data_IF_017598417740
#
_entry.id   IF_017598417740
#
_cell.length_a   1.000
_cell.length_b   1.000
_cell.length_c   1.000
_cell.angle_alpha   90.00
_cell.angle_beta   90.00
_cell.angle_gamma   90.00
#
_symmetry.space_group_name_H-M   'P 1'
#
loop_
_entity.id
_entity.type
_entity.pdbx_description
1 polymer ?
#
# COMPACT_ATOMS: atom_id res chain seq x y z
N UNK A 1 68.59 14.72 41.07
CA UNK A 1 69.21 14.36 39.74
C UNK A 1 69.29 16.04 38.82
N UNK A 2 70.05 16.75 39.04
CA UNK A 2 70.17 18.18 38.84
C UNK A 2 69.78 18.79 37.53
N UNK A 3 69.49 20.16 37.82
CA UNK A 3 68.74 20.73 36.93
C UNK A 3 69.54 21.95 36.19
N UNK A 4 69.54 22.18 34.58
CA UNK A 4 69.90 22.69 33.76
C UNK A 4 69.43 23.51 33.43
N UNK A 5 68.71 25.07 33.49
CA UNK A 5 69.29 26.28 32.86
C UNK A 5 69.03 26.62 31.28
N UNK A 6 68.18 27.36 30.81
CA UNK A 6 68.14 29.02 31.08
C UNK A 6 66.47 29.51 30.33
N UNK A 7 66.20 30.65 31.05
CA UNK A 7 66.66 32.33 31.09
C UNK A 7 66.77 33.05 29.70
N UNK A 8 65.61 33.46 29.25
CA UNK A 8 66.10 34.94 28.63
C UNK A 8 64.51 35.78 28.60
N UNK A 9 64.71 36.82 29.07
CA UNK A 9 64.09 38.15 29.47
C UNK A 9 64.33 39.19 28.50
N UNK A 10 62.86 39.85 28.28
CA UNK A 10 62.76 41.22 28.00
C UNK A 10 61.37 42.40 27.71
N UNK A 11 61.28 42.70 28.75
CA UNK A 11 60.45 44.21 29.50
C UNK A 11 60.49 44.92 27.98
N UNK A 12 59.25 46.08 28.01
CA UNK A 12 59.84 46.83 27.03
C UNK A 12 58.07 48.01 27.34
N UNK A 13 57.92 48.61 28.34
CA UNK A 13 56.77 49.73 28.13
C UNK A 13 57.10 50.51 27.66
N UNK A 14 55.89 51.46 26.84
CA UNK A 14 55.48 52.77 26.32
C UNK A 14 54.46 53.39 27.01
N UNK A 15 54.32 54.45 26.91
CA UNK A 15 52.97 54.97 27.43
C UNK A 15 52.27 55.79 26.33
N UNK A 16 50.96 55.83 27.20
CA UNK A 16 49.66 57.17 26.45
C UNK A 16 50.54 58.23 25.77
N UNK A 17 49.46 59.52 25.10
CA UNK A 17 48.00 59.50 24.62
C UNK A 17 47.47 59.75 24.31
N UNK A 18 46.24 60.52 23.93
CA UNK A 18 45.94 61.56 22.93
C UNK A 18 44.95 61.54 21.63
N UNK A 19 43.73 62.15 21.65
CA UNK A 19 42.36 62.49 20.94
C UNK A 19 42.85 63.97 20.39
N UNK A 20 42.58 64.27 19.27
CA UNK A 20 41.18 64.10 18.98
C UNK A 20 40.83 64.38 16.97
N UNK A 21 39.14 64.26 16.74
CA UNK A 21 38.66 64.54 16.06
C UNK A 21 38.32 64.29 14.07
N UNK A 22 37.13 63.70 14.19
CA UNK A 22 36.54 64.30 13.30
C UNK A 22 36.67 64.14 11.78
N UNK A 23 35.77 63.99 10.44
CA UNK A 23 34.30 63.84 10.66
C UNK A 23 33.73 62.19 9.76
N UNK A 24 32.77 62.02 9.15
CA UNK A 24 31.50 61.86 7.72
C UNK A 24 31.13 60.62 7.97
N UNK A 25 30.18 60.30 7.62
CA UNK A 25 28.87 59.66 6.10
C UNK A 25 28.94 58.60 7.26
N UNK A 26 27.18 58.40 7.39
CA UNK A 26 26.37 57.18 7.09
C UNK A 26 26.14 57.31 5.53
N UNK A 27 26.26 55.81 4.84
CA UNK A 27 24.79 54.78 5.11
C UNK A 27 25.56 53.13 4.83
N UNK A 28 24.47 52.55 4.53
CA UNK A 28 23.51 52.13 4.82
C UNK A 28 23.36 50.70 5.46
N UNK A 29 22.30 50.35 6.28
CA UNK A 29 21.26 49.11 6.64
C UNK A 29 22.19 47.91 6.20
N UNK A 30 22.85 47.38 6.81
CA UNK A 30 22.70 45.78 6.63
C UNK A 30 21.40 45.04 6.82
N UNK A 31 20.76 44.52 5.86
CA UNK A 31 19.36 43.30 6.13
C UNK A 31 19.64 42.34 7.34
N UNK A 32 19.44 42.48 8.07
CA UNK A 32 18.97 41.18 8.95
C UNK A 32 18.53 40.14 8.38
N UNK A 33 19.15 39.08 7.64
CA UNK A 33 18.46 37.92 7.27
C UNK A 33 17.94 37.53 8.46
N UNK A 34 16.95 37.12 7.99
CA UNK A 34 15.53 36.81 8.60
C UNK A 34 15.71 35.65 8.31
N UNK A 35 16.55 34.31 8.60
CA UNK A 35 15.72 32.66 9.12
C UNK A 35 14.75 32.53 8.46
N UNK A 36 13.90 32.19 7.69
CA UNK A 36 13.19 31.57 7.40
C UNK A 36 13.35 30.33 8.10
N UNK A 37 12.59 30.33 9.25
CA UNK A 37 12.49 29.25 10.11
C UNK A 37 11.49 28.33 9.24
N UNK A 38 11.54 27.48 8.11
CA UNK A 38 10.07 26.79 7.71
C UNK A 38 9.85 25.83 8.75
N UNK A 39 8.41 26.47 9.01
CA UNK A 39 7.54 26.57 9.42
C UNK A 39 7.28 24.65 9.01
N UNK A 40 8.00 23.91 9.51
CA UNK A 40 7.33 22.37 8.78
C UNK A 40 5.94 22.56 10.43
N UNK A 41 4.76 23.05 9.34
CA UNK A 41 3.42 22.95 10.15
C UNK A 41 3.43 21.55 10.23
N UNK A 42 3.37 20.77 11.85
CA UNK A 42 2.86 19.85 12.06
C UNK A 42 1.66 19.12 11.50
N UNK A 43 1.25 18.53 10.78
CA UNK A 43 -0.01 18.41 10.08
C UNK A 43 -0.82 17.47 11.07
N UNK A 44 -1.67 18.42 11.86
CA UNK A 44 -2.11 18.13 12.93
C UNK A 44 -3.54 16.36 12.43
N UNK A 45 -3.20 15.30 12.48
CA UNK A 45 -3.95 14.39 11.84
C UNK A 45 -5.11 14.17 12.83
N UNK A 46 -6.57 15.05 12.74
CA UNK A 46 -7.34 14.65 13.73
C UNK A 46 -8.94 14.35 13.22
N UNK A 47 -8.67 14.15 11.96
CA UNK A 47 -9.86 13.69 11.02
C UNK A 47 -9.75 13.05 9.78
N UNK A 48 -10.36 12.24 9.54
CA UNK A 48 -10.14 11.12 7.75
C UNK A 48 -10.03 12.06 6.92
N UNK A 49 -11.03 13.22 6.93
CA UNK A 49 -10.36 14.58 5.57
C UNK A 49 -9.23 14.71 5.78
N UNK A 50 -8.70 14.83 6.96
CA UNK A 50 -7.23 15.94 6.68
C UNK A 50 -5.56 14.57 6.19
N UNK A 51 -6.36 13.42 6.78
CA UNK A 51 -5.82 12.16 5.85
C UNK A 51 -5.84 12.51 4.15
N UNK A 52 -6.70 12.60 3.79
CA UNK A 52 -7.77 12.68 2.72
C UNK A 52 -6.52 13.85 2.14
N UNK A 53 -6.71 14.80 2.60
CA UNK A 53 -5.77 15.86 2.11
C UNK A 53 -4.29 15.86 1.95
N UNK A 54 -3.62 14.61 2.94
CA UNK A 54 -2.33 14.60 2.97
C UNK A 54 -1.98 13.88 1.95
N UNK A 55 -2.83 12.86 1.60
CA UNK A 55 -2.38 11.64 0.52
C UNK A 55 -2.78 12.33 -1.00
N UNK A 56 -3.68 13.58 -0.60
CA UNK A 56 -3.49 14.16 -1.88
C UNK A 56 -2.27 15.21 -2.31
N UNK A 57 -1.66 15.78 -1.30
CA UNK A 57 -0.69 17.01 -1.16
C UNK A 57 0.67 16.32 -1.55
N UNK A 58 0.98 15.04 -2.04
CA UNK A 58 2.48 14.92 -2.13
C UNK A 58 3.15 14.85 -0.98
N UNK A 59 2.51 14.54 0.17
CA UNK A 59 3.79 15.11 1.04
C UNK A 59 4.42 13.75 1.41
N UNK A 60 5.35 14.11 2.43
CA UNK A 60 6.58 13.85 2.43
C UNK A 60 6.36 12.30 3.37
N UNK A 61 6.90 10.89 3.06
CA UNK A 61 6.76 9.79 3.97
C UNK A 61 6.67 9.95 5.57
N UNK A 62 7.56 10.70 5.93
CA UNK A 62 7.05 10.82 7.19
C UNK A 62 5.58 10.97 8.05
N UNK A 63 4.79 12.21 7.03
CA UNK A 63 3.83 12.38 7.09
C UNK A 63 2.46 10.68 6.38
N UNK A 64 3.28 10.38 5.59
CA UNK A 64 2.40 8.63 5.03
C UNK A 64 1.79 8.19 5.86
N UNK A 65 3.80 8.34 7.06
CA UNK A 65 4.07 7.05 7.84
C UNK A 65 2.51 7.40 9.26
N UNK A 66 1.99 8.72 9.75
CA UNK A 66 0.92 9.40 10.60
C UNK A 66 -0.21 8.87 9.88
N UNK A 67 -0.38 9.36 8.38
CA UNK A 67 -1.65 8.89 8.14
C UNK A 67 -1.85 7.34 7.79
N UNK A 68 -1.22 6.59 7.48
CA UNK A 68 -0.99 5.05 7.99
C UNK A 68 -1.45 4.39 9.33
N UNK A 69 -0.87 5.31 10.29
CA UNK A 69 -1.05 5.00 11.47
C UNK A 69 -2.35 5.34 12.30
N UNK A 70 -2.84 6.18 11.66
CA UNK A 70 -3.93 6.53 12.10
C UNK A 70 -5.36 5.89 11.31
N UNK A 71 -4.86 5.32 10.05
CA UNK A 71 -5.81 4.96 9.36
C UNK A 71 -6.36 2.82 9.84
N UNK A 72 -4.75 2.81 10.52
CA UNK A 72 -4.54 0.94 10.81
C UNK A 72 -5.65 0.68 11.65
N UNK A 73 -6.71 -0.36 10.92
CA UNK A 73 -7.14 -0.97 11.82
C UNK A 73 -6.78 -1.82 12.86
N UNK A 74 -5.90 -1.89 13.24
CA UNK A 74 -5.18 -2.57 14.54
C UNK A 74 -4.84 -1.48 15.33
N UNK A 75 -4.98 -0.43 15.34
CA UNK A 75 -4.89 0.97 15.85
C UNK A 75 -6.22 1.36 16.59
N UNK A 76 -7.51 1.07 15.94
CA UNK A 76 -8.98 1.61 16.28
C UNK A 76 -9.13 1.58 17.68
N UNK A 77 -10.09 2.20 18.21
CA UNK A 77 -10.74 2.49 19.54
C UNK A 77 -12.35 2.63 19.38
N UNK A 78 -12.48 2.43 20.33
CA UNK A 78 -13.94 2.47 20.09
C UNK A 78 -15.01 3.98 19.79
N UNK A 79 -15.01 3.84 18.41
CA UNK A 79 -15.74 5.18 17.86
C UNK A 79 -14.91 5.53 16.79
N UNK A 80 -13.57 5.21 16.42
CA UNK A 80 -12.88 6.07 15.21
C UNK A 80 -13.39 5.35 13.77
N UNK A 81 -12.55 6.24 13.32
CA UNK A 81 -13.18 6.07 11.60
C UNK A 81 -12.45 4.48 11.19
N UNK A 82 -12.89 3.60 11.21
CA UNK A 82 -12.28 2.56 10.34
C UNK A 82 -12.69 2.63 8.78
N UNK A 83 -11.41 2.24 8.35
CA UNK A 83 -11.57 2.23 6.65
C UNK A 83 -11.93 1.01 6.36
N UNK A 84 -12.59 0.12 6.58
CA UNK A 84 -12.49 -1.21 6.33
C UNK A 84 -13.81 -0.73 6.26
N UNK A 85 -14.90 -0.33 6.67
CA UNK A 85 -16.42 0.01 6.84
C UNK A 85 -16.66 0.88 5.69
N UNK A 86 -17.21 0.23 4.46
CA UNK A 86 -17.59 0.78 3.07
C UNK A 86 -18.61 2.04 3.57
N UNK A 87 -17.59 3.20 3.24
CA UNK A 87 -18.49 4.61 3.12
C UNK A 87 -17.27 5.25 2.10
N UNK A 88 -18.39 6.72 1.75
CA UNK A 88 -17.79 7.47 0.50
C UNK A 88 -16.51 7.88 0.65
N UNK A 89 -16.35 8.38 2.23
CA UNK A 89 -14.68 9.07 2.68
C UNK A 89 -14.32 8.04 2.32
N UNK A 90 -14.10 6.47 2.77
CA UNK A 90 -13.06 5.61 2.95
C UNK A 90 -13.02 4.71 1.68
N UNK A 91 -13.75 5.05 0.41
CA UNK A 91 -13.28 4.95 -0.66
C UNK A 91 -12.43 6.25 -1.20
N UNK A 92 -12.53 7.23 -1.32
CA UNK A 92 -11.95 7.82 -1.62
C UNK A 92 -10.31 7.94 -0.75
N UNK A 93 -10.07 7.61 0.57
CA UNK A 93 -9.03 7.34 1.06
C UNK A 93 -7.83 6.52 0.46
N UNK A 94 -9.05 5.39 0.36
CA UNK A 94 -8.53 4.00 0.01
C UNK A 94 -7.83 4.23 -1.81
N UNK A 95 -8.55 4.91 -2.39
CA UNK A 95 -8.21 5.37 -3.96
C UNK A 95 -6.70 6.03 -3.72
N UNK A 96 -7.18 7.70 -3.02
CA UNK A 96 -5.94 8.17 -2.49
C UNK A 96 -4.78 7.29 -2.27
N UNK A 97 -4.88 6.73 -1.11
CA UNK A 97 -3.90 6.01 -0.55
C UNK A 97 -2.90 4.83 -1.24
N UNK A 98 -3.77 3.95 -2.01
CA UNK A 98 -3.16 3.07 -3.16
C UNK A 98 -2.69 3.87 -4.12
N UNK A 99 -3.02 5.07 -4.61
CA UNK A 99 -2.49 5.19 -6.17
C UNK A 99 -0.96 6.67 -5.35
N UNK A 100 -1.12 7.21 -4.59
CA UNK A 100 -0.47 7.94 -3.87
C UNK A 100 0.93 7.11 -3.21
N UNK A 101 0.65 6.04 -2.77
CA UNK A 101 1.77 4.95 -1.79
C UNK A 101 2.55 4.02 -3.15
N UNK A 102 1.55 4.08 -3.98
CA UNK A 102 2.21 3.17 -5.43
C UNK A 102 3.12 4.00 -5.86
N UNK A 103 2.68 5.40 -6.32
CA UNK A 103 3.66 6.45 -7.28
C UNK A 103 4.48 6.89 -6.66
N UNK A 104 4.73 7.31 -5.52
CA UNK A 104 5.75 8.16 -4.77
C UNK A 104 6.22 7.78 -3.58
N UNK A 105 5.77 6.67 -2.92
CA UNK A 105 6.19 6.41 -1.69
C UNK A 105 6.96 4.92 -1.50
N UNK A 106 6.59 3.61 -2.80
CA UNK A 106 6.60 2.33 -2.50
C UNK A 106 7.76 2.20 -2.26
N UNK A 107 8.67 2.52 -2.60
CA UNK A 107 10.36 2.32 -2.23
C UNK A 107 10.61 2.28 -0.88
N UNK A 108 9.98 3.27 -0.65
CA UNK A 108 10.65 4.39 1.26
C UNK A 108 9.84 3.47 2.25
N UNK A 109 8.76 2.96 1.79
CA UNK A 109 7.63 1.57 2.67
C UNK A 109 8.34 0.31 3.02
N UNK A 110 9.81 0.12 2.48
CA UNK A 110 10.41 -1.35 2.38
C UNK A 110 9.12 -2.39 1.40
N UNK A 111 8.97 -1.76 0.30
CA UNK A 111 7.96 -2.46 -0.60
C UNK A 111 8.99 -3.28 -1.38
N UNK A 112 9.70 -2.68 -2.05
CA UNK A 112 11.07 -3.71 -2.78
C UNK A 112 11.61 -4.93 -2.26
N UNK A 113 12.09 -5.53 -3.47
CA UNK A 113 12.38 -6.83 -2.59
C UNK A 113 13.62 -6.87 -2.55
N UNK A 114 13.98 -6.79 -1.03
CA UNK A 114 14.97 -6.93 -0.34
C UNK A 114 14.77 -8.49 0.56
N UNK A 115 15.23 -9.61 0.06
CA UNK A 115 15.65 -10.79 1.00
C UNK A 115 16.37 -10.68 2.61
N UNK A 116 17.08 -9.38 2.34
CA UNK A 116 18.42 -9.52 3.40
C UNK A 116 18.18 -8.30 4.82
N UNK A 117 16.89 -7.19 4.35
CA UNK A 117 16.21 -6.48 5.61
C UNK A 117 16.00 -7.08 6.84
N UNK A 118 16.65 -7.39 7.77
CA UNK A 118 16.32 -7.52 8.78
C UNK A 118 15.22 -7.00 9.64
N UNK A 119 14.49 -7.02 10.51
CA UNK A 119 14.46 -7.18 11.67
C UNK A 119 14.91 -5.94 12.12
N UNK A 120 13.79 -5.17 12.72
CA UNK A 120 14.12 -4.41 14.86
C UNK A 120 12.45 -3.83 14.78
N UNK A 121 11.58 -4.02 14.10
CA UNK A 121 9.85 -3.66 14.50
C UNK A 121 8.88 -4.74 14.40
N UNK A 122 8.03 -4.57 15.88
CA UNK A 122 7.16 -5.78 15.69
C UNK A 122 6.41 -5.88 14.62
N UNK A 123 6.41 -6.89 14.13
CA UNK A 123 5.46 -7.22 12.77
C UNK A 123 4.27 -6.68 13.09
N UNK A 124 3.51 -6.08 14.11
CA UNK A 124 2.46 -5.38 13.78
C UNK A 124 2.71 -3.54 13.71
N UNK A 125 3.63 -3.15 13.34
CA UNK A 125 3.68 -1.64 13.37
C UNK A 125 4.98 -1.68 11.96
N UNK A 126 5.19 -2.61 11.42
CA UNK A 126 5.68 -2.24 9.89
C UNK A 126 4.99 -1.39 8.99
N UNK A 127 5.44 -0.56 8.41
CA UNK A 127 4.63 0.23 7.14
C UNK A 127 3.82 -0.15 6.21
N UNK A 128 4.12 -1.56 5.64
CA UNK A 128 3.71 -2.53 4.77
C UNK A 128 2.53 -3.26 5.59
N UNK A 129 2.67 -3.53 6.76
CA UNK A 129 1.47 -4.10 7.35
C UNK A 129 0.77 -3.42 8.04
N UNK A 130 0.59 -1.93 8.21
CA UNK A 130 -0.52 -0.98 8.35
C UNK A 130 -1.22 -1.05 6.49
N UNK A 131 -0.34 -0.80 6.02
CA UNK A 131 -1.14 -0.12 4.49
C UNK A 131 -1.92 -1.91 4.36
N UNK A 132 -1.11 -3.26 4.18
CA UNK A 132 -1.93 -4.00 4.30
C UNK A 132 -3.36 -4.53 4.93
N UNK A 133 -2.73 -4.09 6.37
CA UNK A 133 -4.39 -3.89 6.68
C UNK A 133 -5.50 -2.97 6.22
N UNK A 134 -5.20 -1.68 6.03
CA UNK A 134 -5.79 -0.42 5.44
C UNK A 134 -6.89 -0.91 3.99
N UNK A 135 -6.10 -1.80 3.15
CA UNK A 135 -6.47 -2.35 2.21
C UNK A 135 -7.54 -3.64 2.28
N UNK A 136 -6.96 -4.30 3.34
CA UNK A 136 -7.69 -5.51 3.52
C UNK A 136 -9.44 -5.88 3.98
N UNK A 137 -10.03 -5.29 3.11
CA UNK A 137 -11.30 -5.25 2.52
C UNK A 137 -11.63 -5.39 1.45
N UNK A 138 -13.03 -5.88 1.21
CA UNK A 138 -13.82 -5.90 0.03
C UNK A 138 -13.23 -4.80 -0.89
N UNK A 139 -13.66 -3.28 -0.56
CA UNK A 139 -13.91 -2.29 -1.11
C UNK A 139 -11.79 -1.74 -1.23
N UNK A 140 -11.30 -2.18 -0.47
CA UNK A 140 -9.92 -2.28 -0.84
C UNK A 140 -9.25 -2.96 -1.82
N UNK A 141 -9.47 -4.13 -2.30
CA UNK A 141 -9.15 -5.04 -3.51
C UNK A 141 -10.19 -5.23 -4.64
N UNK A 142 -11.25 -4.40 -4.15
CA UNK A 142 -12.10 -3.64 -5.25
C UNK A 142 -11.28 -2.63 -6.37
N UNK A 143 -10.63 -1.55 -5.14
CA UNK A 143 -9.99 -0.61 -5.46
C UNK A 143 -8.96 -0.62 -6.32
N UNK A 144 -8.15 -1.63 -5.77
CA UNK A 144 -6.62 -2.38 -6.45
C UNK A 144 -7.15 -2.38 -7.61
N UNK A 145 -7.93 -3.74 -7.93
CA UNK A 145 -8.01 -3.72 -9.38
C UNK A 145 -8.76 -2.78 -10.31
N UNK A 146 -9.56 -2.15 -9.36
CA UNK A 146 -9.82 -0.86 -10.28
C UNK A 146 -8.65 0.24 -10.86
N UNK A 147 -7.82 0.38 -10.16
CA UNK A 147 -6.12 1.43 -10.36
C UNK A 147 -5.70 0.23 -11.30
N UNK A 148 -5.59 -1.16 -11.56
CA UNK A 148 -4.64 -1.91 -12.30
C UNK A 148 -5.43 -1.92 -13.53
N UNK A 149 -6.48 -1.65 -13.47
CA UNK A 149 -7.42 -1.67 -14.59
C UNK A 149 -6.63 -0.79 -15.41
N UNK A 150 -7.33 0.37 -14.45
CA UNK A 150 -6.75 2.10 -15.29
C UNK A 150 -5.46 2.17 -15.75
N UNK A 151 -4.34 1.55 -15.19
CA UNK A 151 -2.99 1.42 -15.90
C UNK A 151 -3.12 0.74 -17.14
N UNK A 152 -3.81 -0.37 -17.36
CA UNK A 152 -3.98 -1.02 -18.83
C UNK A 152 -3.94 -0.10 -20.06
N UNK A 153 -3.78 -0.21 -21.16
CA UNK A 153 -4.22 0.34 -22.09
C UNK A 153 -5.44 -0.32 -22.87
N UNK A 154 -6.29 0.33 -23.57
CA UNK A 154 -7.77 -0.15 -23.99
C UNK A 154 -7.38 -1.14 -25.61
N UNK A 155 -6.11 -0.99 -26.13
CA UNK A 155 -5.88 -1.76 -26.64
C UNK A 155 -4.25 -2.44 -26.52
N UNK A 156 -4.80 -4.11 -26.68
CA UNK A 156 -3.61 -5.16 -26.32
C UNK A 156 -2.08 -4.79 -26.89
N UNK A 157 -1.28 -4.67 -26.58
CA UNK A 157 0.36 -4.39 -27.21
C UNK A 157 0.56 -5.36 -28.42
N UNK A 158 0.87 -4.21 -29.37
CA UNK A 158 1.43 -5.03 -30.28
C UNK A 158 2.89 -5.75 -29.38
N UNK A 159 3.10 -7.11 -30.23
CA UNK A 159 3.89 -8.02 -29.70
C UNK A 159 5.36 -7.59 -30.02
N UNK A 160 5.86 -7.47 -28.75
CA UNK A 160 7.10 -6.84 -29.11
C UNK A 160 7.71 -5.25 -28.72
N UNK A 161 6.44 -4.90 -28.03
CA UNK A 161 7.02 -3.11 -27.55
C UNK A 161 7.32 -3.41 -26.01
N UNK A 162 8.60 -3.51 -25.86
CA UNK A 162 9.24 -3.54 -24.70
C UNK A 162 8.41 -1.96 -23.75
N UNK A 163 7.93 -2.52 -22.68
CA UNK A 163 7.11 -1.71 -22.39
C UNK A 163 8.28 -1.46 -20.48
N UNK A 164 9.21 -0.70 -21.16
CA UNK A 164 10.00 0.12 -20.38
C UNK A 164 9.67 1.54 -19.79
N UNK A 165 8.25 1.56 -19.76
CA UNK A 165 7.69 2.91 -19.35
C UNK A 165 7.45 2.87 -17.67
N UNK A 166 7.14 3.90 -17.11
CA UNK A 166 6.86 4.54 -15.68
C UNK A 166 5.48 3.03 -15.50
N UNK A 167 4.69 3.39 -16.37
CA UNK A 167 3.64 2.40 -16.41
C UNK A 167 3.77 1.25 -16.04
N UNK A 168 4.64 0.49 -16.95
CA UNK A 168 4.74 -1.31 -16.51
C UNK A 168 5.75 -1.03 -15.29
N UNK A 169 6.49 -0.27 -14.61
CA UNK A 169 6.55 -0.33 -12.99
C UNK A 169 5.66 -0.12 -12.22
N UNK A 170 4.63 0.99 -12.32
CA UNK A 170 3.64 1.04 -11.48
C UNK A 170 2.30 0.36 -11.47
N UNK A 171 2.26 -1.26 -12.74
CA UNK A 171 1.74 -2.20 -13.30
C UNK A 171 2.57 -3.32 -12.02
N UNK A 172 3.16 -3.50 -12.04
CA UNK A 172 4.13 -4.43 -10.95
C UNK A 172 4.11 -4.43 -10.16
N UNK A 173 4.47 -3.08 -9.23
CA UNK A 173 4.12 -2.42 -8.12
C UNK A 173 2.57 -3.19 -7.47
N UNK A 174 1.53 -2.47 -8.23
CA UNK A 174 0.26 -2.75 -7.99
C UNK A 174 -0.18 -4.38 -7.79
N UNK A 175 0.47 -5.35 -9.02
CA UNK A 175 0.31 -6.45 -8.39
C UNK A 175 1.33 -6.94 -7.37
N UNK A 176 1.81 -6.76 -6.86
CA UNK A 176 3.38 -7.24 -5.98
C UNK A 176 2.33 -6.48 -4.54
N UNK A 177 1.37 -5.19 -4.20
CA UNK A 177 0.76 -5.24 -3.66
C UNK A 177 -0.85 -6.34 -3.11
N UNK A 178 -1.31 -6.20 -4.28
CA UNK A 178 -2.10 -7.06 -4.83
C UNK A 178 -1.70 -8.21 -4.39
N UNK A 179 -0.55 -9.29 -4.31
CA UNK A 179 0.28 -10.24 -4.47
C UNK A 179 0.36 -11.05 -2.57
N UNK A 180 1.21 -9.25 -1.61
CA UNK A 180 1.10 -9.93 -0.89
C UNK A 180 -0.31 -9.80 -0.46
N UNK A 181 -1.37 -8.88 -0.33
CA UNK A 181 -2.46 -8.81 0.32
C UNK A 181 -3.44 -10.27 0.44
N UNK A 182 -3.39 -10.79 -1.35
CA UNK A 182 -4.38 -11.95 -1.30
C UNK A 182 -2.84 -13.27 -0.91
N UNK A 183 -1.92 -13.11 -0.60
CA UNK A 183 -0.96 -14.00 -0.29
C UNK A 183 -1.10 -15.35 0.70
N UNK A 184 -2.06 -14.71 2.42
CA UNK A 184 -2.45 -15.24 3.36
C UNK A 184 -3.47 -16.47 3.00
N UNK A 185 -3.64 -17.83 3.39
CA UNK A 185 -4.31 -18.66 3.68
C UNK A 185 -5.37 -18.88 4.33
N UNK A 186 -5.72 -17.53 5.05
CA UNK A 186 -6.67 -17.21 5.62
C UNK A 186 -7.21 -16.21 5.41
N UNK A 187 -6.71 -15.42 4.37
CA UNK A 187 -7.64 -13.97 3.81
C UNK A 187 -9.44 -14.29 3.89
N UNK A 188 -9.87 -14.83 3.37
CA UNK A 188 -11.13 -15.09 3.26
C UNK A 188 -12.37 -14.91 4.60
N UNK A 189 -11.47 -15.92 5.05
CA UNK A 189 -11.70 -16.33 6.60
C UNK A 189 -12.26 -14.96 7.43
N UNK A 190 -10.75 -13.78 7.38
CA UNK A 190 -10.49 -13.01 7.92
C UNK A 190 -12.16 -11.69 7.49
N UNK A 191 -12.05 -11.49 5.65
CA UNK A 191 -12.70 -10.77 5.40
C UNK A 191 -14.26 -10.81 5.60
N UNK A 192 -14.87 -12.09 5.85
CA UNK A 192 -16.30 -12.78 6.11
C UNK A 192 -15.96 -12.66 7.68
N UNK A 193 -15.19 -12.30 8.33
CA UNK A 193 -14.85 -12.05 9.81
C UNK A 193 -15.37 -10.69 10.20
N UNK A 194 -14.66 -9.73 9.61
CA UNK A 194 -14.95 -8.52 9.67
C UNK A 194 -15.71 -7.81 8.73
N UNK A 195 -16.46 -8.52 7.66
CA UNK A 195 -17.82 -8.36 7.09
C UNK A 195 -19.03 -8.52 8.60
N UNK A 196 -19.10 -9.44 9.19
CA UNK A 196 -19.69 -10.04 10.21
C UNK A 196 -19.86 -8.78 11.38
N UNK A 197 -18.25 -8.84 11.44
CA UNK A 197 -17.47 -7.69 12.72
C UNK A 197 -18.48 -6.91 12.63
N UNK A 198 -18.11 -6.06 11.55
CA UNK A 198 -18.11 -4.54 11.81
C UNK A 198 -19.47 -3.91 10.50
N UNK A 199 -20.52 -4.77 10.30
CA UNK A 199 -22.01 -4.33 9.51
C UNK A 199 -22.76 -4.72 10.51
N UNK A 200 -24.32 -3.84 10.46
CA UNK A 200 -24.56 -4.47 11.51
C UNK A 200 -26.01 -4.94 10.60
N UNK A 201 -25.97 -4.72 9.70
CA UNK A 201 -27.20 -4.94 8.74
C UNK A 201 -26.86 -6.04 7.76
N UNK A 202 -27.66 -7.44 8.18
CA UNK A 202 -27.88 -8.63 7.00
C UNK A 202 -27.85 -8.75 5.90
N UNK A 203 -28.98 -7.76 5.38
CA UNK A 203 -28.07 -7.54 3.93
C UNK A 203 -27.11 -6.55 3.44
N UNK A 204 -26.60 -5.86 4.09
CA UNK A 204 -25.60 -5.14 3.63
C UNK A 204 -23.96 -5.89 3.79
N UNK A 205 -24.01 -6.96 4.94
CA UNK A 205 -23.85 -8.02 4.99
C UNK A 205 -23.41 -9.17 3.88
N UNK A 206 -24.54 -9.59 3.36
CA UNK A 206 -24.65 -10.51 2.15
C UNK A 206 -24.42 -9.79 1.19
N UNK A 207 -24.30 -8.51 0.87
CA UNK A 207 -23.66 -7.93 -0.86
C UNK A 207 -22.65 -7.59 -0.37
N UNK A 208 -22.09 -7.33 0.95
CA UNK A 208 -20.68 -7.31 0.73
C UNK A 208 -19.81 -8.35 0.83
N UNK A 209 -20.27 -9.60 1.36
CA UNK A 209 -19.84 -11.18 0.65
C UNK A 209 -20.16 -11.27 -0.85
N UNK A 210 -20.81 -10.62 -1.76
CA UNK A 210 -21.17 -11.48 -2.93
C UNK A 210 -20.33 -9.94 -3.70
N UNK A 211 -19.99 -9.11 -2.99
CA UNK A 211 -19.05 -8.46 -3.88
C UNK A 211 -16.99 -9.26 -3.02
N UNK A 212 -17.41 -9.57 -2.20
CA UNK A 212 -16.08 -10.45 -2.50
C UNK A 212 -16.07 -11.28 -3.23
N UNK A 213 -17.15 -12.46 -2.96
CA UNK A 213 -16.96 -13.98 -3.86
C UNK A 213 -16.99 -12.83 -5.46
N UNK A 214 -17.15 -11.97 -6.10
CA UNK A 214 -17.64 -11.32 -7.43
C UNK A 214 -16.01 -10.90 -7.70
N UNK A 215 -15.29 -10.33 -6.35
CA UNK A 215 -13.73 -9.73 -6.80
C UNK A 215 -12.46 -11.21 -7.06
N UNK A 216 -13.09 -12.49 -5.96
CA UNK A 216 -12.03 -13.17 -5.80
C UNK A 216 -11.99 -15.21 -6.07
N UNK A 217 -13.77 -14.97 -5.86
CA UNK A 217 -14.25 -16.09 -6.54
C UNK A 217 -14.49 -16.37 -8.03
N UNK A 218 -15.13 -15.15 -8.50
CA UNK A 218 -15.32 -15.22 -10.35
C UNK A 218 -14.07 -15.10 -11.02
N UNK A 219 -12.81 -14.96 -11.02
CA UNK A 219 -11.92 -15.03 -12.07
C UNK A 219 -11.21 -13.89 -12.53
N UNK A 220 -12.16 -12.75 -11.73
CA UNK A 220 -11.57 -11.43 -11.92
C UNK A 220 -10.81 -10.96 -11.37
N UNK A 221 -9.89 -11.12 -10.23
CA UNK A 221 -8.10 -11.11 -10.03
C UNK A 221 -7.24 -11.77 -11.01
N UNK A 222 -7.74 -13.50 -11.37
CA UNK A 222 -6.88 -13.78 -12.43
C UNK A 222 -6.88 -13.77 -13.61
N UNK A 223 -7.58 -13.03 -14.07
CA UNK A 223 -7.86 -12.52 -15.50
C UNK A 223 -7.04 -11.00 -15.64
N UNK A 224 -7.29 -10.04 -14.97
CA UNK A 224 -6.81 -8.66 -14.55
C UNK A 224 -4.92 -9.06 -14.33
N UNK A 225 -5.06 -9.86 -13.55
CA UNK A 225 -3.31 -10.10 -12.96
C UNK A 225 -2.77 -10.81 -14.33
N UNK A 226 -3.16 -11.41 -15.16
CA UNK A 226 -2.78 -12.36 -15.92
C UNK A 226 -2.47 -11.34 -17.60
N UNK A 227 -3.52 -10.53 -17.82
CA UNK A 227 -3.21 -9.51 -18.51
C UNK A 227 -2.65 -8.22 -18.63
N UNK A 228 -2.44 -7.92 -17.18
CA UNK A 228 -1.65 -6.76 -16.43
C UNK A 228 -0.03 -7.17 -16.66
N UNK A 229 -0.14 -8.04 -16.41
CA UNK A 229 1.42 -9.12 -16.50
C UNK A 229 1.98 -8.83 -17.65
N UNK A 230 1.47 -9.25 -18.97
CA UNK A 230 1.67 -9.12 -20.36
C UNK A 230 2.40 -7.51 -20.37
N UNK A 231 2.14 -6.12 -19.90
CA UNK A 231 2.81 -5.31 -19.73
C UNK A 231 3.14 -4.90 -19.31
N UNK A 232 4.08 -5.84 -17.58
CA UNK A 232 5.40 -5.71 -17.33
C UNK A 232 6.27 -6.62 -17.75
N UNK A 233 7.95 -5.84 -17.55
CA UNK A 233 9.20 -6.81 -18.34
C UNK A 233 9.40 -8.27 -17.58
N UNK A 234 8.78 -8.76 -16.78
CA UNK A 234 8.30 -9.65 -16.06
C UNK A 234 8.29 -10.96 -16.67
N UNK A 235 8.54 -12.01 -16.96
CA UNK A 235 7.99 -13.28 -16.87
C UNK A 235 7.35 -14.03 -16.24
N UNK A 236 6.12 -14.55 -16.39
CA UNK A 236 5.62 -15.26 -15.40
C UNK A 236 6.46 -16.37 -14.63
N UNK A 237 7.39 -16.92 -14.93
CA UNK A 237 8.44 -18.21 -14.18
C UNK A 237 9.35 -16.76 -13.31
N UNK A 238 9.66 -15.68 -13.81
CA UNK A 238 10.44 -14.57 -12.81
C UNK A 238 9.71 -13.87 -12.31
N UNK A 239 8.61 -13.42 -11.94
CA UNK A 239 8.34 -12.50 -11.33
C UNK A 239 7.12 -13.64 -9.44
N UNK A 240 7.72 -13.19 -8.56
CA UNK A 240 7.46 -14.04 -7.11
C UNK A 240 6.43 -13.98 -6.97
N UNK A 241 5.61 -13.03 -7.43
CA UNK A 241 4.39 -12.73 -7.56
C UNK A 241 3.18 -13.20 -8.22
N UNK A 242 3.66 -13.89 -9.44
CA UNK A 242 2.99 -14.00 -10.72
C UNK A 242 2.10 -15.32 -10.44
N UNK A 243 1.71 -15.92 -8.91
CA UNK A 243 0.93 -17.31 -8.73
C UNK A 243 -0.74 -16.54 -9.10
N UNK A 244 -1.01 -15.38 -9.02
CA UNK A 244 -2.54 -14.85 -9.10
C UNK A 244 -2.70 -14.69 -11.22
N UNK A 245 -1.75 -14.79 -10.97
CA UNK A 245 -1.62 -14.82 -13.05
C UNK A 245 -2.03 -16.09 -13.23
N UNK A 246 -1.18 -17.21 -12.88
CA UNK A 246 -1.52 -18.36 -13.35
C UNK A 246 -2.69 -19.32 -12.39
N UNK A 247 -3.78 -19.78 -13.23
CA UNK A 247 -5.00 -20.53 -13.17
C UNK A 247 -4.81 -21.54 -11.82
N UNK A 248 -3.48 -22.78 -11.98
CA UNK A 248 -3.63 -23.87 -11.41
C UNK A 248 -3.24 -23.33 -9.88
N UNK A 249 -2.16 -22.42 -10.00
CA UNK A 249 -1.39 -21.60 -8.78
C UNK A 249 -3.01 -20.62 -8.11
N UNK A 250 -3.40 -20.39 -8.78
CA UNK A 250 -4.59 -19.60 -8.25
C UNK A 250 -6.14 -20.44 -7.57
N UNK A 251 -6.04 -21.70 -8.29
CA UNK A 251 -6.90 -22.32 -7.92
C UNK A 251 -6.86 -23.22 -6.75
N UNK A 252 -5.20 -23.81 -6.60
CA UNK A 252 -4.69 -23.96 -5.19
C UNK A 252 -4.40 -23.19 -4.13
N UNK A 253 -4.35 -21.98 -4.38
CA UNK A 253 -4.59 -21.16 -3.37
C UNK A 253 -6.09 -20.51 -3.23
N UNK A 254 -7.28 -20.79 -3.56
CA UNK A 254 -8.41 -21.01 -3.52
C UNK A 254 -9.26 -22.13 -2.32
N UNK A 255 -8.55 -23.19 -2.70
CA UNK A 255 -8.65 -24.24 -1.87
C UNK A 255 -7.93 -24.53 -0.82
N UNK A 256 -7.15 -23.58 -0.44
CA UNK A 256 -6.16 -23.43 0.72
C UNK A 256 -7.05 -22.53 1.94
N UNK A 257 -7.74 -21.50 1.34
CA UNK A 257 -8.40 -20.65 1.92
C UNK A 257 -10.15 -21.19 2.07
N UNK A 258 -10.74 -21.88 1.37
CA UNK A 258 -11.53 -22.80 1.31
C UNK A 258 -11.12 -23.37 2.68
N UNK A 259 -10.54 -24.79 2.39
CA UNK A 259 -10.09 -25.56 3.63
C UNK A 259 -9.72 -24.63 5.33
N UNK A 260 -9.13 -23.26 5.25
CA UNK A 260 -8.70 -22.92 6.38
C UNK A 260 -10.11 -22.03 6.95
N UNK A 261 -11.30 -21.90 6.37
CA UNK A 261 -12.09 -21.16 6.65
C UNK A 261 -13.15 -22.25 6.92
N UNK A 262 -13.30 -23.17 6.64
CA UNK A 262 -14.05 -24.37 7.06
C UNK A 262 -13.25 -25.24 8.17
N UNK A 263 -12.36 -25.00 8.73
CA UNK A 263 -11.86 -25.46 10.10
C UNK A 263 -12.20 -24.62 10.83
N UNK A 264 -12.15 -23.49 10.49
CA UNK A 264 -12.44 -21.87 11.68
C UNK A 264 -14.05 -22.35 12.41
N UNK A 265 -14.61 -22.69 11.35
CA UNK A 265 -16.50 -22.79 12.20
C UNK A 265 -16.85 -23.68 12.76
N UNK A 266 -17.54 -23.33 13.45
CA UNK A 266 -18.61 -24.53 14.31
C UNK A 266 -19.35 -25.19 13.48
N UNK A 267 -19.69 -26.08 14.13
CA UNK A 267 -20.40 -27.44 13.02
C UNK A 267 -21.96 -26.55 13.44
N UNK A 268 -22.35 -26.16 14.16
CA UNK A 268 -23.77 -25.72 14.56
C UNK A 268 -23.82 -23.93 13.55
N UNK A 269 -22.93 -23.08 12.69
CA UNK A 269 -23.04 -22.17 12.40
C UNK A 269 -23.42 -21.78 10.75
N UNK A 270 -24.43 -22.26 10.63
CA UNK A 270 -25.34 -22.63 9.82
C UNK A 270 -25.32 -21.44 8.71
N UNK A 271 -25.20 -20.19 8.73
CA UNK A 271 -24.82 -19.28 8.66
C UNK A 271 -23.65 -18.84 7.67
N UNK A 272 -22.52 -19.37 8.15
CA UNK A 272 -21.23 -19.37 8.01
C UNK A 272 -21.05 -20.37 6.79
N UNK A 273 -21.66 -21.42 7.27
CA UNK A 273 -21.54 -22.67 6.17
C UNK A 273 -22.51 -22.18 4.75
N UNK A 274 -23.39 -21.60 4.73
CA UNK A 274 -23.81 -20.79 4.17
C UNK A 274 -23.09 -20.08 2.92
N UNK A 275 -22.11 -19.22 3.76
CA UNK A 275 -21.45 -18.04 3.24
C UNK A 275 -20.08 -18.83 2.34
N UNK A 276 -19.59 -19.98 3.32
CA UNK A 276 -18.81 -20.74 2.40
C UNK A 276 -19.40 -21.58 1.45
N UNK A 277 -20.41 -21.88 1.37
CA UNK A 277 -20.88 -22.50 0.66
C UNK A 277 -21.17 -21.89 -1.04
N UNK A 278 -21.19 -20.62 -0.47
CA UNK A 278 -21.70 -19.88 -2.18
C UNK A 278 -19.95 -19.32 -2.53
N UNK A 279 -19.23 -19.81 -1.83
CA UNK A 279 -17.99 -19.01 -2.16
C UNK A 279 -17.25 -20.06 -2.73
N UNK A 280 -17.69 -21.80 -2.50
CA UNK A 280 -17.31 -22.65 -2.99
C UNK A 280 -18.17 -22.54 -4.44
N UNK A 281 -19.66 -22.85 -4.30
CA UNK A 281 -19.75 -22.76 -5.85
C UNK A 281 -19.17 -21.74 -6.76
N UNK A 282 -19.08 -20.55 -6.15
CA UNK A 282 -18.62 -19.65 -7.14
C UNK A 282 -16.44 -19.85 -7.91
N UNK A 283 -16.04 -20.42 -6.43
CA UNK A 283 -14.60 -20.71 -7.11
C UNK A 283 -14.52 -21.68 -7.94
N UNK A 284 -15.21 -22.93 -7.95
CA UNK A 284 -15.66 -23.76 -8.90
C UNK A 284 -15.69 -23.91 -10.13
N UNK A 285 -16.72 -22.80 -10.59
CA UNK A 285 -17.18 -21.99 -11.80
C UNK A 285 -15.93 -21.81 -12.49
N UNK A 286 -15.09 -21.02 -11.98
CA UNK A 286 -13.84 -20.68 -12.67
C UNK A 286 -13.32 -21.26 -13.70
N UNK A 287 -13.13 -23.18 -13.08
CA UNK A 287 -12.76 -23.77 -14.23
C UNK A 287 -13.41 -24.55 -14.79
N UNK A 288 -14.53 -23.91 -15.31
CA UNK A 288 -16.00 -24.31 -16.44
C UNK A 288 -15.54 -23.99 -17.48
N UNK A 289 -15.41 -22.32 -17.80
CA UNK A 289 -15.62 -21.55 -19.16
C UNK A 289 -14.68 -21.98 -20.09
N UNK A 290 -13.32 -22.55 -19.66
CA UNK A 290 -12.44 -23.32 -20.50
C UNK A 290 -13.08 -24.48 -21.06
N UNK A 291 -14.04 -24.61 -20.83
CA UNK A 291 -14.30 -26.67 -21.53
C UNK A 291 -15.63 -25.89 -22.42
N UNK A 292 -15.97 -25.15 -22.60
CA UNK A 292 -17.17 -24.96 -23.42
C UNK A 292 -16.80 -23.83 -24.63
N UNK A 293 -15.75 -23.20 -24.70
CA UNK A 293 -14.69 -22.80 -25.83
C UNK A 293 -14.40 -23.40 -26.67
N UNK A 294 -13.86 -25.06 -26.31
CA UNK A 294 -13.13 -26.16 -27.13
C UNK A 294 -14.18 -26.61 -27.83
N UNK A 295 -15.82 -27.07 -27.08
CA UNK A 295 -16.95 -27.61 -27.92
C UNK A 295 -17.87 -26.95 -29.25
N UNK A 296 -17.37 -25.06 -29.39
CA UNK A 296 -17.96 -24.86 -30.21
C UNK A 296 -17.08 -24.40 -31.36
N UNK A 297 -16.11 -24.90 -30.96
CA UNK A 297 -14.83 -24.49 -32.37
C UNK A 297 -14.93 -25.97 -32.96
N UNK A 298 -15.13 -27.32 -32.51
CA UNK A 298 -15.14 -28.40 -32.90
C UNK A 298 -16.71 -28.64 -33.83
N UNK A 299 -17.56 -27.48 -34.00
CA UNK A 299 -18.45 -27.51 -34.75
C UNK A 299 -18.72 -26.85 -35.98
N UNK A 300 -17.62 -26.47 -36.61
CA UNK A 300 -17.46 -25.61 -37.71
C UNK A 300 -16.46 -26.09 -38.59
N UNK A 301 -15.93 -27.41 -38.55
CA UNK A 301 -15.27 -28.06 -39.68
C UNK A 301 -15.65 -29.75 -39.69
N UNK A 302 -17.21 -29.66 -40.79
CA UNK A 302 -17.31 -31.21 -40.77
C UNK A 302 -18.15 -30.52 -42.26
#
# INVERSE_FOLDING_TARGET
MEALLKVAKSSGSSEDPLIPHSPVREPPSAQRISVIEDEQSEAHLSSPEDVLKILKSKAPTSTLLEALKFLDPASLENGDFNIIIPSSLGAQILHALITTTICDHWASLGMEHDPESSYQLSFSQMPQAMLLRCVKSPSGIGTLLAYLRSLLPTQTPPQGTNASSDKGLLIQDTLSLLSRLLSPSDLIFHLLTDIRRFIDNEVRKQLLWQETISLIASGKVLSISAESLSYTELSVKTFPHSWMSNGKLYAAWLGKNISSMASQFSIDDDQAWKYLGAFISRSLSIGQTGRDLSLQNAVFYN
#
